data_IF_434405092263
#
_entry.id   IF_434405092263
#
_cell.length_a   1.000
_cell.length_b   1.000
_cell.length_c   1.000
_cell.angle_alpha   90.00
_cell.angle_beta   90.00
_cell.angle_gamma   90.00
#
_symmetry.space_group_name_H-M   'P 1'
#
loop_
_entity.id
_entity.type
_entity.pdbx_description
1 polymer ?
#
# COMPACT_ATOMS: atom_id res chain seq x y z
N UNK A 1 33.06 -10.36 25.48
CA UNK A 1 32.31 -9.32 25.89
C UNK A 1 31.45 -8.90 24.40
N UNK A 2 30.57 -9.24 24.58
CA UNK A 2 29.03 -8.60 23.78
C UNK A 2 29.21 -7.70 24.16
N UNK A 3 29.04 -6.14 23.77
CA UNK A 3 28.24 -5.06 24.16
C UNK A 3 27.05 -4.93 23.90
N UNK A 4 26.42 -5.31 25.23
CA UNK A 4 25.11 -5.80 24.98
C UNK A 4 24.24 -4.33 24.40
N UNK A 5 23.85 -4.43 23.47
CA UNK A 5 22.71 -3.72 23.11
C UNK A 5 22.54 -2.42 23.29
N UNK A 6 23.41 -1.52 23.66
CA UNK A 6 23.18 -0.39 24.08
C UNK A 6 22.48 0.80 22.71
N UNK A 7 22.37 0.31 21.31
CA UNK A 7 21.87 0.88 20.47
C UNK A 7 19.99 0.78 20.84
N UNK A 8 19.69 -0.18 21.17
CA UNK A 8 17.96 -0.22 21.28
C UNK A 8 17.39 0.51 22.68
N UNK A 9 18.13 1.63 23.56
CA UNK A 9 17.77 1.87 24.48
C UNK A 9 17.10 3.38 24.14
N UNK A 10 17.40 3.85 22.74
CA UNK A 10 16.48 4.90 22.14
C UNK A 10 15.76 4.20 22.09
N UNK A 11 15.16 3.34 21.20
CA UNK A 11 13.60 2.28 20.75
C UNK A 11 12.96 2.60 21.98
N UNK A 12 13.20 2.10 23.24
CA UNK A 12 12.44 2.12 24.34
C UNK A 12 12.26 3.56 25.36
N UNK A 13 13.02 4.33 25.05
CA UNK A 13 13.01 5.56 25.28
C UNK A 13 11.93 6.30 24.38
N UNK A 14 11.37 5.49 23.20
CA UNK A 14 10.19 6.47 22.43
C UNK A 14 9.17 6.14 23.05
N UNK A 15 8.63 7.53 23.31
CA UNK A 15 7.48 7.32 23.76
C UNK A 15 5.98 6.95 23.36
N UNK A 16 4.77 6.69 23.85
CA UNK A 16 4.04 5.92 23.43
C UNK A 16 3.06 6.51 22.13
N UNK A 17 3.24 7.60 22.31
CA UNK A 17 2.70 8.78 20.99
C UNK A 17 3.91 8.80 19.51
N UNK A 18 4.90 8.30 19.81
CA UNK A 18 5.73 7.71 18.24
C UNK A 18 4.66 6.16 17.89
N UNK A 19 4.73 5.53 18.72
CA UNK A 19 4.11 3.97 17.70
C UNK A 19 2.34 4.18 17.22
N UNK A 20 1.80 5.07 18.37
CA UNK A 20 0.26 5.41 17.35
C UNK A 20 0.53 5.91 16.70
N UNK A 21 1.10 7.13 16.47
CA UNK A 21 1.55 7.75 15.08
C UNK A 21 2.20 6.52 13.98
N UNK A 22 3.01 6.54 14.54
CA UNK A 22 4.06 5.29 13.31
C UNK A 22 3.15 4.19 12.92
N UNK A 23 2.54 3.60 13.28
CA UNK A 23 1.79 2.18 13.20
C UNK A 23 0.74 2.84 12.01
N UNK A 24 0.00 3.78 12.02
CA UNK A 24 -1.31 4.21 11.27
C UNK A 24 -0.43 4.96 10.06
N UNK A 25 1.01 5.57 10.16
CA UNK A 25 1.15 6.41 9.11
C UNK A 25 1.65 5.05 8.17
N UNK A 26 2.66 4.04 8.89
CA UNK A 26 3.00 3.06 8.27
C UNK A 26 1.66 2.28 7.29
N UNK A 27 0.86 1.71 8.18
CA UNK A 27 -0.53 1.23 7.25
C UNK A 27 -0.79 2.55 6.43
N UNK A 28 -0.88 3.65 6.43
CA UNK A 28 -1.53 4.68 5.57
C UNK A 28 -0.74 4.63 4.13
N UNK A 29 0.82 4.40 4.48
CA UNK A 29 1.64 4.14 3.24
C UNK A 29 1.93 2.32 2.86
N UNK A 30 1.42 1.74 3.39
CA UNK A 30 1.47 0.23 2.62
C UNK A 30 -0.12 -0.13 2.24
N UNK A 31 -0.82 0.73 2.20
CA UNK A 31 -2.11 0.91 1.82
C UNK A 31 -2.58 1.96 0.85
N UNK A 32 -1.16 2.43 0.98
CA UNK A 32 -0.98 3.71 -0.89
C UNK A 32 -1.88 3.29 -1.83
N UNK A 33 -1.36 2.25 -2.51
CA UNK A 33 -1.76 2.00 -3.79
C UNK A 33 -3.40 2.02 -4.11
N UNK A 34 -4.13 1.25 -2.55
CA UNK A 34 -5.77 0.89 -2.59
C UNK A 34 -6.21 2.19 -2.19
N UNK A 35 -5.37 3.38 -1.36
CA UNK A 35 -6.08 4.76 -1.80
C UNK A 35 -6.41 5.09 -2.86
N UNK A 36 -5.14 5.15 -3.86
CA UNK A 36 -4.91 5.38 -5.01
C UNK A 36 -5.91 5.02 -5.80
N UNK A 37 -6.24 3.76 -5.44
CA UNK A 37 -7.36 2.76 -6.97
C UNK A 37 -8.89 3.40 -6.55
N UNK A 38 -9.29 3.48 -5.20
CA UNK A 38 -10.22 4.14 -4.72
C UNK A 38 -10.78 5.51 -5.50
N UNK A 39 -9.80 6.43 -5.48
CA UNK A 39 -9.86 7.72 -6.36
C UNK A 39 -10.23 7.24 -7.81
N UNK A 40 -9.34 6.49 -8.41
CA UNK A 40 -8.84 6.49 -9.94
C UNK A 40 -9.68 5.19 -10.27
N UNK A 41 -10.16 3.96 -9.76
CA UNK A 41 -10.44 2.64 -10.19
C UNK A 41 -10.96 2.17 -9.25
N UNK A 42 -11.91 2.72 -9.43
CA UNK A 42 -13.52 1.77 -8.50
C UNK A 42 -13.89 0.75 -8.39
N UNK A 43 -14.05 0.33 -10.08
CA UNK A 43 -14.00 -1.26 -10.64
C UNK A 43 -12.97 -1.78 -10.21
N UNK A 44 -11.64 -1.84 -10.24
CA UNK A 44 -10.87 -2.54 -9.81
C UNK A 44 -10.07 -2.85 -8.16
N UNK A 45 -11.08 -2.00 -7.25
CA UNK A 45 -10.55 -1.49 -6.19
C UNK A 45 -10.27 -2.81 -5.19
N UNK A 46 -11.31 -3.97 -5.50
CA UNK A 46 -11.45 -4.95 -4.42
C UNK A 46 -9.72 -5.89 -5.00
N UNK A 47 -9.80 -5.73 -6.21
CA UNK A 47 -8.39 -6.77 -7.30
C UNK A 47 -7.31 -5.97 -6.56
N UNK A 48 -7.05 -4.87 -6.43
CA UNK A 48 -6.01 -3.87 -6.16
C UNK A 48 -5.91 -4.31 -4.60
N UNK A 49 -6.83 -4.10 -4.00
CA UNK A 49 -6.80 -4.13 -2.46
C UNK A 49 -6.77 -5.53 -1.98
N UNK A 50 -7.30 -6.83 -2.43
CA UNK A 50 -6.61 -8.04 -2.55
C UNK A 50 -5.14 -8.47 -2.57
N UNK A 51 -4.75 -7.63 -3.48
CA UNK A 51 -3.26 -8.17 -4.23
C UNK A 51 -2.63 -6.95 -3.03
N UNK A 52 -2.69 -6.02 -2.32
CA UNK A 52 -2.18 -5.52 -1.90
C UNK A 52 -1.43 -6.41 -0.65
N UNK A 53 -2.66 -7.07 0.14
CA UNK A 53 -1.73 -7.70 1.19
C UNK A 53 -0.66 -9.07 0.66
N UNK A 54 -0.18 -9.71 -0.64
CA UNK A 54 0.74 -10.33 -0.46
C UNK A 54 1.94 -8.93 -1.22
N UNK A 55 1.94 -7.73 -1.99
CA UNK A 55 2.34 -6.97 -2.32
C UNK A 55 3.87 -6.40 -1.27
N UNK A 56 2.94 -6.10 -0.10
CA UNK A 56 3.48 -5.71 1.13
C UNK A 56 4.61 -6.15 1.28
N UNK A 57 4.54 -7.69 1.02
CA UNK A 57 6.24 -8.59 0.69
C UNK A 57 6.90 -8.29 -0.15
N UNK A 58 6.85 -7.63 -1.18
CA UNK A 58 7.49 -7.57 -2.47
C UNK A 58 7.22 -5.95 -2.94
N UNK A 59 8.54 -4.97 -2.56
CA UNK A 59 9.02 -3.73 -3.03
C UNK A 59 8.35 -3.66 -4.60
N UNK A 60 9.08 -4.72 -5.78
CA UNK A 60 8.26 -4.57 -6.52
C UNK A 60 7.00 -4.77 -7.04
N UNK A 61 6.09 -5.90 -6.56
CA UNK A 61 4.73 -6.01 -6.44
C UNK A 61 3.94 -4.75 -5.87
N UNK A 62 4.39 -4.06 -4.88
CA UNK A 62 4.23 -2.54 -4.73
C UNK A 62 4.31 -1.64 -5.95
N UNK A 63 5.40 -1.05 -6.29
CA UNK A 63 5.20 -0.26 -7.18
C UNK A 63 4.19 -0.87 -8.20
N UNK A 64 4.25 -1.90 -9.17
CA UNK A 64 3.37 -2.62 -10.29
C UNK A 64 1.73 -2.10 -9.77
N UNK A 65 1.71 -2.39 -8.12
CA UNK A 65 0.23 -2.04 -7.89
C UNK A 65 0.12 -0.32 -7.97
N UNK A 66 1.19 0.81 -7.66
CA UNK A 66 0.97 1.74 -7.81
C UNK A 66 0.55 2.14 -9.33
N UNK A 67 1.25 1.78 -10.11
CA UNK A 67 1.24 2.29 -11.72
C UNK A 67 -0.59 1.75 -11.99
N UNK A 68 -0.89 0.63 -11.74
CA UNK A 68 -1.95 -0.27 -11.67
C UNK A 68 -2.90 0.61 -11.53
N UNK A 69 -2.98 0.92 -10.17
CA UNK A 69 -4.10 2.11 -9.41
C UNK A 69 -4.17 3.30 -10.18
N UNK A 70 -3.35 3.93 -10.80
CA UNK A 70 -3.05 4.98 -11.53
C UNK A 70 -3.64 4.69 -13.30
N UNK A 71 -3.36 3.23 -13.38
CA UNK A 71 -3.80 3.08 -14.86
C UNK A 71 -5.03 2.38 -14.89
N UNK A 72 -6.08 3.06 -14.31
CA UNK A 72 -7.36 3.16 -14.91
C UNK A 72 -7.79 3.04 -15.90
N UNK A 73 -7.90 2.26 -16.69
CA UNK A 73 -8.08 2.41 -18.06
C UNK A 73 -9.55 1.95 -18.02
N UNK A 74 -10.75 2.70 -18.76
CA UNK A 74 -11.92 2.53 -18.66
C UNK A 74 -12.26 1.59 -19.79
N UNK A 75 -12.76 0.10 -19.13
CA UNK A 75 -13.23 -0.99 -20.34
C UNK A 75 -13.98 -0.04 -20.70
N UNK A 76 -14.22 0.24 -22.13
CA UNK A 76 -14.89 0.76 -23.48
C UNK A 76 -15.82 -0.32 -23.38
N UNK A 77 -17.09 -0.20 -23.24
CA UNK A 77 -17.63 -1.96 -23.87
C UNK A 77 -17.41 -1.81 -25.09
N UNK A 78 -17.00 -2.55 -25.80
CA UNK A 78 -16.61 -3.52 -26.70
C UNK A 78 -17.76 -4.26 -27.34
N UNK A 79 -19.09 -3.36 -27.71
CA UNK A 79 -20.64 -3.39 -28.20
C UNK A 79 -21.17 -2.63 -29.28
N UNK A 80 -20.70 -2.18 -30.05
CA UNK A 80 -21.16 -0.75 -30.86
C UNK A 80 -21.00 -0.83 -32.79
N UNK A 81 -20.39 -2.36 -33.36
CA UNK A 81 -19.93 -2.23 -34.57
C UNK A 81 -20.37 -3.58 -35.44
N UNK A 82 -21.48 -3.92 -34.71
CA UNK A 82 -22.25 -5.16 -35.27
C UNK A 82 -23.88 -4.76 -34.70
N UNK A 83 -24.18 -3.95 -35.40
CA UNK A 83 -26.02 -3.42 -35.40
C UNK A 83 -25.93 -2.66 -36.58
#
# INVERSE_FOLDING_TARGET
>A
MFEQFDFLQPLTQLGPLFWVVFIPFLLAIYFLPSIVASFRNRKHLGKIFLANIPAGLSWIAWCALIIWAFSGKQQKPTEQVIQ
#
